data_IF_034761961639
#
_entry.id   IF_034761961639
#
_cell.length_a   1.000
_cell.length_b   1.000
_cell.length_c   1.000
_cell.angle_alpha   90.00
_cell.angle_beta   90.00
_cell.angle_gamma   90.00
#
_symmetry.space_group_name_H-M   'P 1'
#
loop_
_entity.id
_entity.type
_entity.pdbx_description
1 polymer ?
#
# COMPACT_ATOMS: atom_id res chain seq x y z
N UNK A 1 23.12 30.63 -16.22
CA UNK A 1 21.69 29.98 -16.99
C UNK A 1 21.43 29.07 -16.46
N UNK A 2 19.85 29.64 -15.98
CA UNK A 2 19.39 28.93 -15.09
C UNK A 2 18.53 27.69 -16.46
N UNK A 3 18.58 26.59 -16.04
CA UNK A 3 17.79 25.66 -16.92
C UNK A 3 16.16 25.63 -16.73
N UNK A 4 15.36 26.14 -17.70
CA UNK A 4 13.89 26.66 -17.67
C UNK A 4 13.68 24.75 -16.74
N UNK A 5 12.36 24.84 -16.24
CA UNK A 5 11.83 24.01 -15.82
C UNK A 5 10.86 23.42 -17.39
N UNK A 6 11.35 22.01 -17.23
CA UNK A 6 10.24 21.46 -18.02
C UNK A 6 9.23 21.12 -17.55
N UNK A 7 7.83 21.66 -17.91
CA UNK A 7 7.00 21.71 -17.41
C UNK A 7 6.25 19.77 -16.84
N UNK A 8 6.22 19.81 -15.41
CA UNK A 8 6.04 18.72 -14.65
C UNK A 8 4.55 18.36 -15.22
N UNK A 9 4.24 18.14 -15.81
CA UNK A 9 2.92 17.75 -16.65
C UNK A 9 2.81 16.18 -16.99
N UNK A 10 1.78 15.81 -16.52
CA UNK A 10 1.45 14.26 -16.38
C UNK A 10 1.22 13.55 -18.10
N UNK A 11 1.65 12.54 -18.43
CA UNK A 11 1.84 11.62 -19.33
C UNK A 11 0.15 11.84 -20.25
N UNK A 12 -0.26 11.87 -21.90
CA UNK A 12 -1.19 11.98 -21.82
C UNK A 12 -2.34 11.01 -21.75
N UNK A 13 -1.50 9.61 -21.88
CA UNK A 13 -2.20 8.52 -21.09
C UNK A 13 -2.73 8.64 -19.71
N UNK A 14 -2.26 9.03 -18.58
CA UNK A 14 -2.23 8.95 -17.36
C UNK A 14 -3.93 9.21 -16.77
N UNK A 15 -4.25 10.44 -17.07
CA UNK A 15 -5.78 11.04 -16.86
C UNK A 15 -6.80 9.47 -17.55
N UNK A 16 -6.86 9.24 -18.76
CA UNK A 16 -7.71 8.06 -19.19
C UNK A 16 -7.50 6.75 -18.46
N UNK A 17 -6.64 6.89 -18.10
CA UNK A 17 -5.81 5.71 -16.98
C UNK A 17 -6.88 5.61 -16.18
N UNK A 18 -6.36 6.61 -14.89
CA UNK A 18 -6.95 6.71 -13.98
C UNK A 18 -9.06 6.70 -14.13
N UNK A 19 -9.24 7.59 -15.15
CA UNK A 19 -10.52 7.75 -15.09
C UNK A 19 -11.63 6.05 -15.00
N UNK A 20 -10.63 4.76 -16.09
CA UNK A 20 -10.73 3.47 -16.55
C UNK A 20 -10.83 2.83 -14.34
N UNK A 21 -10.06 3.05 -13.96
CA UNK A 21 -9.60 2.31 -13.02
C UNK A 21 -10.88 2.92 -11.68
N UNK A 22 -11.33 4.29 -11.79
CA UNK A 22 -12.31 4.67 -11.27
C UNK A 22 -13.78 4.88 -11.55
N UNK A 23 -13.78 4.42 -12.88
CA UNK A 23 -15.45 3.91 -13.42
C UNK A 23 -14.83 2.24 -12.76
N UNK A 24 -14.46 1.60 -12.80
CA UNK A 24 -14.08 -0.04 -12.62
C UNK A 24 -14.62 0.03 -11.11
N UNK A 25 -14.43 0.98 -10.23
CA UNK A 25 -14.50 0.99 -9.11
C UNK A 25 -16.09 1.63 -8.48
N UNK A 26 -16.64 2.30 -9.27
CA UNK A 26 -17.70 2.60 -9.36
C UNK A 26 -18.99 1.17 -9.64
N UNK A 27 -18.63 0.30 -10.57
CA UNK A 27 -18.99 -0.90 -11.14
C UNK A 27 -18.74 -1.83 -9.98
N UNK A 28 -17.62 -2.25 -9.22
CA UNK A 28 -17.27 -3.05 -8.34
C UNK A 28 -17.98 -2.05 -6.91
N UNK A 29 -18.78 -1.17 -6.51
CA UNK A 29 -19.46 -0.89 -5.28
C UNK A 29 -20.61 -1.47 -5.45
N UNK A 30 -21.51 -1.30 -6.97
CA UNK A 30 -22.50 -1.68 -7.24
C UNK A 30 -22.56 -3.24 -6.82
N UNK A 31 -21.78 -4.18 -7.57
CA UNK A 31 -21.48 -5.47 -7.57
C UNK A 31 -21.18 -5.99 -6.02
N UNK A 32 -20.10 -5.73 -5.04
CA UNK A 32 -20.21 -5.69 -3.77
C UNK A 32 -21.20 -5.42 -3.01
N UNK A 33 -21.26 -4.04 -3.17
CA UNK A 33 -22.67 -3.56 -1.91
C UNK A 33 -21.90 -3.34 -0.83
N UNK A 34 -22.01 -3.54 0.28
CA UNK A 34 -22.04 -3.79 1.93
C UNK A 34 -20.64 -4.35 2.38
N UNK A 35 -19.90 -5.26 0.96
CA UNK A 35 -18.89 -6.58 1.84
C UNK A 35 -17.97 -5.74 0.93
N UNK A 36 -16.53 -5.84 1.51
CA UNK A 36 -15.25 -5.50 1.14
C UNK A 36 -15.08 -6.19 -0.12
N UNK A 37 -14.47 -5.84 -1.29
CA UNK A 37 -13.53 -6.59 -2.50
C UNK A 37 -12.17 -7.14 -1.40
N UNK A 38 -11.77 -8.00 -2.18
CA UNK A 38 -10.15 -8.38 -1.84
C UNK A 38 -9.33 -9.03 -2.99
N UNK A 39 -10.13 -9.79 -4.13
CA UNK A 39 -9.48 -10.26 -5.51
C UNK A 39 -10.56 -10.71 -6.17
N UNK A 40 -10.30 -10.25 -7.77
CA UNK A 40 -11.60 -10.46 -8.76
C UNK A 40 -10.80 -11.80 -9.65
N UNK A 41 -11.83 -12.64 -10.20
CA UNK A 41 -11.21 -13.60 -11.08
C UNK A 41 -11.26 -12.67 -12.75
N UNK A 42 -9.92 -12.65 -13.15
CA UNK A 42 -9.56 -12.49 -14.00
C UNK A 42 -10.40 -12.31 -15.36
N UNK A 43 -11.16 -13.57 -15.85
CA UNK A 43 -11.81 -13.98 -16.97
C UNK A 43 -13.83 -13.16 -16.68
N UNK A 44 -14.10 -13.27 -15.70
CA UNK A 44 -15.19 -12.98 -15.24
C UNK A 44 -15.34 -11.75 -14.39
N UNK A 45 -14.68 -11.41 -13.87
CA UNK A 45 -14.18 -9.55 -13.04
C UNK A 45 -15.21 -9.91 -12.16
N UNK A 46 -15.47 -11.21 -11.70
CA UNK A 46 -16.77 -11.00 -10.28
C UNK A 46 -15.44 -11.36 -8.92
N UNK A 47 -15.93 -10.36 -7.48
CA UNK A 47 -15.34 -10.32 -6.99
C UNK A 47 -15.45 -11.51 -5.53
N UNK A 48 -14.24 -11.98 -5.14
CA UNK A 48 -14.14 -12.82 -3.80
C UNK A 48 -14.09 -11.50 -2.48
N UNK A 49 -15.13 -11.46 -1.76
CA UNK A 49 -15.32 -10.55 -0.68
C UNK A 49 -15.16 -11.13 0.71
N UNK A 50 -14.77 -9.80 1.37
CA UNK A 50 -14.97 -10.04 2.77
C UNK A 50 -15.65 -9.13 3.36
N UNK A 51 -16.67 -9.75 4.88
CA UNK A 51 -17.49 -8.90 5.48
C UNK A 51 -17.17 -7.81 6.07
N UNK A 52 -15.74 -7.90 6.67
CA UNK A 52 -15.41 -6.61 7.91
C UNK A 52 -14.10 -5.93 7.24
N UNK A 53 -13.98 -6.32 5.55
CA UNK A 53 -12.34 -5.73 4.56
C UNK A 53 -11.10 -6.32 4.71
N UNK A 54 -10.97 -6.53 6.56
CA UNK A 54 -9.67 -7.36 6.64
C UNK A 54 -8.70 -6.29 6.51
N UNK A 55 -7.57 -6.81 6.48
CA UNK A 55 -6.37 -5.68 6.46
C UNK A 55 -6.46 -5.14 5.21
N UNK A 56 -7.36 -5.58 4.17
CA UNK A 56 -7.51 -4.64 3.19
C UNK A 56 -8.62 -3.62 2.64
N UNK A 57 -9.22 -3.33 3.51
CA UNK A 57 -10.87 -2.74 3.72
C UNK A 57 -10.22 -1.38 3.76
N UNK A 58 -8.86 -1.11 4.07
CA UNK A 58 -8.51 0.44 4.02
C UNK A 58 -8.19 1.12 2.35
N UNK A 59 -7.79 -0.20 1.52
CA UNK A 59 -7.31 0.62 0.70
C UNK A 59 -8.62 0.35 -0.48
N UNK A 60 -10.01 -0.03 0.11
CA UNK A 60 -11.20 -0.38 -1.22
C UNK A 60 -11.83 1.18 -0.45
N UNK A 61 -11.54 1.54 1.10
CA UNK A 61 -12.28 2.66 1.00
C UNK A 61 -11.45 3.90 0.66
N UNK A 62 -9.92 4.41 0.38
CA UNK A 62 -9.34 4.75 -0.21
C UNK A 62 -9.70 5.13 -1.36
N UNK A 63 -10.04 4.21 -1.93
CA UNK A 63 -10.11 3.90 -3.54
C UNK A 63 -11.72 4.58 -3.85
N UNK A 64 -12.32 4.58 -2.94
CA UNK A 64 -13.63 4.90 -3.41
C UNK A 64 -13.47 7.06 -2.57
N UNK A 65 -12.42 7.29 -2.19
CA UNK A 65 -12.39 8.42 -2.12
C UNK A 65 -11.51 9.22 -2.97
N UNK A 66 -10.81 8.72 -3.65
CA UNK A 66 -10.36 8.99 -4.80
C UNK A 66 -11.57 8.85 -5.92
N UNK A 67 -12.45 8.29 -6.35
CA UNK A 67 -13.78 8.41 -6.82
C UNK A 67 -14.31 9.81 -6.49
N UNK A 68 -14.68 9.75 -5.33
CA UNK A 68 -15.39 11.10 -5.05
C UNK A 68 -14.42 12.26 -5.13
N UNK A 69 -13.26 12.32 -5.18
CA UNK A 69 -12.80 13.41 -5.53
C UNK A 69 -12.58 13.81 -7.13
N UNK A 70 -12.67 12.60 -7.78
CA UNK A 70 -12.64 13.00 -9.31
C UNK A 70 -13.87 13.04 -9.68
N UNK A 71 -14.77 12.99 -9.41
CA UNK A 71 -16.31 13.32 -9.91
C UNK A 71 -17.05 14.44 -8.97
N UNK A 72 -16.25 14.65 -7.86
CA UNK A 72 -17.49 15.93 -6.59
C UNK A 72 -18.30 15.24 -6.71
N UNK A 73 -18.77 14.14 -6.65
CA UNK A 73 -20.52 13.79 -6.42
C UNK A 73 -20.55 13.58 -5.30
N UNK A 74 -21.72 13.83 -4.82
CA UNK A 74 -21.86 13.70 -3.07
C UNK A 74 -22.23 12.30 -2.74
N UNK A 75 -23.21 11.19 -3.65
CA UNK A 75 -23.20 10.34 -3.76
C UNK A 75 -21.75 9.16 -3.57
N UNK A 76 -20.72 9.56 -4.15
CA UNK A 76 -19.81 9.21 -4.14
C UNK A 76 -19.35 9.05 -2.90
N UNK A 77 -19.08 10.34 -2.08
CA UNK A 77 -18.38 10.72 -1.28
C UNK A 77 -19.28 10.40 0.17
N UNK A 78 -20.72 10.07 -0.24
CA UNK A 78 -21.31 9.59 0.55
C UNK A 78 -21.24 8.14 0.89
N UNK A 79 -20.64 7.30 -0.13
CA UNK A 79 -19.98 5.97 -0.15
C UNK A 79 -18.96 5.89 0.37
N UNK A 80 -18.14 6.58 0.33
CA UNK A 80 -16.87 6.61 0.52
C UNK A 80 -16.72 6.49 1.96
N UNK A 81 -17.38 8.20 2.90
CA UNK A 81 -17.78 8.00 3.97
C UNK A 81 -18.32 6.37 4.48
N UNK A 82 -19.32 6.24 4.24
CA UNK A 82 -20.21 4.88 4.46
C UNK A 82 -18.88 3.67 4.67
N UNK A 83 -18.25 3.59 3.65
CA UNK A 83 -16.96 2.77 3.47
C UNK A 83 -16.31 2.83 4.79
N UNK A 84 -15.79 3.98 4.53
CA UNK A 84 -14.65 4.24 5.96
C UNK A 84 -15.01 3.89 7.42
N UNK A 85 -16.64 4.54 7.95
CA UNK A 85 -16.89 4.10 8.88
C UNK A 85 -17.04 2.66 9.60
N UNK A 86 -17.45 1.45 8.33
CA UNK A 86 -17.20 0.33 8.87
C UNK A 86 -15.85 -0.45 8.74
N UNK A 87 -14.68 0.67 8.81
CA UNK A 87 -13.51 0.18 9.39
C UNK A 87 -13.15 0.01 10.65
N UNK A 88 -14.34 1.00 11.58
CA UNK A 88 -14.29 1.39 12.93
C UNK A 88 -13.67 -0.37 13.93
N UNK A 89 -14.48 -1.23 13.25
CA UNK A 89 -14.10 -2.45 14.12
C UNK A 89 -12.76 -3.24 14.23
N UNK A 90 -11.63 -2.32 13.60
CA UNK A 90 -10.16 -2.29 13.16
C UNK A 90 -9.66 -1.60 14.38
N UNK A 91 -9.89 -0.76 14.89
CA UNK A 91 -9.36 0.21 15.47
C UNK A 91 -8.59 -0.60 16.80
N UNK A 92 -9.11 -1.41 17.53
CA UNK A 92 -8.93 -2.23 18.78
C UNK A 92 -8.58 -3.34 17.75
N UNK A 93 -8.09 -3.93 16.80
CA UNK A 93 -7.60 -5.10 16.69
C UNK A 93 -5.98 -4.94 16.99
N UNK A 94 -5.24 -5.84 17.50
CA UNK A 94 -3.86 -5.85 17.99
C UNK A 94 -3.32 -6.58 16.68
N UNK A 95 -3.09 -5.45 15.88
CA UNK A 95 -2.27 -5.55 14.69
C UNK A 95 -1.60 -4.38 14.01
N UNK A 96 -0.57 -4.49 13.40
CA UNK A 96 0.22 -3.95 12.95
C UNK A 96 -0.24 -3.44 11.62
N UNK A 97 -1.40 -4.34 10.51
CA UNK A 97 -2.19 -4.28 9.14
C UNK A 97 -3.17 -2.95 9.80
N UNK A 98 -3.12 -2.51 10.96
CA UNK A 98 -3.68 -0.97 11.27
C UNK A 98 -3.27 0.26 10.52
N UNK A 99 -2.23 0.27 9.84
CA UNK A 99 -1.47 0.84 8.83
C UNK A 99 -1.90 0.63 8.11
N UNK A 100 -2.19 -0.31 7.04
CA UNK A 100 -2.87 -0.16 5.88
C UNK A 100 -4.62 -0.07 6.31
N UNK A 101 -4.84 -0.54 6.99
CA UNK A 101 -6.56 -0.23 7.18
C UNK A 101 -6.63 1.31 6.98
N UNK A 102 -6.09 1.60 8.12
CA UNK A 102 -6.55 3.46 8.58
C UNK A 102 -5.72 4.32 7.98
N UNK A 103 -4.66 4.58 7.77
CA UNK A 103 -4.00 5.37 7.16
C UNK A 103 -4.33 5.41 5.27
N UNK A 104 -4.94 4.22 4.51
CA UNK A 104 -5.13 4.40 3.41
C UNK A 104 -6.64 4.47 3.33
N UNK A 105 -7.21 3.81 4.06
CA UNK A 105 -8.93 4.61 4.22
C UNK A 105 -9.30 5.84 4.53
N UNK A 106 -8.24 6.51 5.34
CA UNK A 106 -8.69 7.91 5.62
C UNK A 106 -7.85 8.66 5.17
N UNK A 107 -6.34 8.96 4.34
CA UNK A 107 -5.62 9.50 4.00
C UNK A 107 -5.97 10.28 3.20
N UNK A 108 -7.17 10.60 2.27
CA UNK A 108 -7.42 10.94 1.27
C UNK A 108 -9.23 11.34 1.63
N UNK A 109 -9.48 11.10 2.46
CA UNK A 109 -10.82 11.56 3.30
C UNK A 109 -10.82 13.19 3.71
N UNK A 110 -11.96 13.67 3.08
CA UNK A 110 -12.26 15.30 3.28
C UNK A 110 -13.23 15.12 4.88
N UNK A 111 -13.28 14.15 5.30
CA UNK A 111 -13.50 14.11 6.84
C UNK A 111 -13.22 13.01 7.67
N UNK A 112 -12.16 13.03 8.44
CA UNK A 112 -11.83 11.86 9.08
C UNK A 112 -12.10 10.83 9.92
N UNK A 113 -13.71 11.51 10.86
CA UNK A 113 -14.73 11.22 11.44
C UNK A 113 -14.01 10.88 12.54
N UNK A 114 -13.23 11.27 13.38
CA UNK A 114 -12.03 10.92 13.65
C UNK A 114 -11.34 9.63 14.30
N UNK A 115 -11.43 8.70 13.24
CA UNK A 115 -11.03 7.38 12.98
C UNK A 115 -9.71 7.49 12.93
N UNK A 116 -8.99 8.40 12.44
CA UNK A 116 -7.55 8.39 11.94
C UNK A 116 -6.40 8.32 13.49
N UNK A 117 -7.23 9.61 13.77
CA UNK A 117 -6.42 9.81 15.42
C UNK A 117 -6.58 8.83 16.15
N UNK A 118 -8.27 8.53 16.10
CA UNK A 118 -8.11 6.99 17.02
C UNK A 118 -7.25 6.57 16.96
N UNK A 119 -7.20 5.57 15.73
CA UNK A 119 -6.20 4.64 15.39
C UNK A 119 -4.75 4.87 15.75
N UNK A 120 -3.99 6.53 15.46
CA UNK A 120 -2.95 6.59 15.36
C UNK A 120 -2.82 6.18 17.00
N UNK A 121 -3.45 6.89 18.05
CA UNK A 121 -3.33 6.65 19.36
C UNK A 121 -3.39 5.20 19.56
N UNK A 122 -4.46 3.94 19.47
CA UNK A 122 -4.32 2.42 19.58
C UNK A 122 -3.04 2.25 18.96
N UNK A 123 -2.56 2.42 17.86
CA UNK A 123 -1.40 2.03 17.90
C UNK A 123 0.04 2.68 18.20
N UNK A 124 -0.20 3.45 18.51
CA UNK A 124 1.25 4.09 19.62
C UNK A 124 0.48 3.15 21.58
N UNK A 125 -0.75 2.74 21.60
CA UNK A 125 -0.87 2.23 22.89
C UNK A 125 -0.24 0.68 22.18
N UNK A 126 -0.38 0.11 21.28
CA UNK A 126 0.08 -1.08 20.53
C UNK A 126 1.98 -0.79 20.26
N UNK A 127 2.39 0.22 20.68
CA UNK A 127 4.02 0.25 20.71
C UNK A 127 4.32 -0.49 21.24
N UNK A 128 5.97 -1.45 21.05
CA UNK A 128 6.72 -1.99 21.88
C UNK A 128 8.26 -0.98 21.97
N UNK A 129 8.34 -0.20 23.17
CA UNK A 129 10.01 0.72 23.24
C UNK A 129 10.87 -0.47 22.99
N UNK A 130 11.17 -1.64 23.60
CA UNK A 130 11.94 -2.13 23.46
C UNK A 130 12.14 -2.68 22.31
N UNK A 131 11.35 -2.98 21.47
CA UNK A 131 11.17 -3.80 20.34
C UNK A 131 11.25 -2.53 19.19
N UNK A 132 11.27 -1.53 19.45
CA UNK A 132 11.03 -0.22 18.34
C UNK A 132 9.87 -0.12 17.44
N UNK A 133 9.10 -0.73 17.86
CA UNK A 133 7.42 -1.41 16.94
C UNK A 133 6.47 -1.76 17.31
N UNK A 134 5.47 -0.95 16.87
CA UNK A 134 4.10 -1.88 16.71
C UNK A 134 4.06 -3.33 16.26
N UNK A 135 4.18 -4.34 17.22
CA UNK A 135 4.01 -5.92 16.60
C UNK A 135 3.15 -6.45 15.28
N UNK A 136 3.11 -7.47 14.88
CA UNK A 136 2.35 -7.63 13.86
C UNK A 136 1.29 -7.93 13.84
N UNK A 137 0.82 -8.20 15.39
CA UNK A 137 -0.10 -8.90 16.79
C UNK A 137 -0.64 -10.06 16.45
N UNK A 138 -1.97 -10.03 17.39
CA UNK A 138 -2.24 -11.48 17.06
C UNK A 138 -3.67 -11.50 16.23
N UNK A 139 -4.41 -10.54 15.86
CA UNK A 139 -5.57 -10.37 15.15
C UNK A 139 -6.19 -11.30 13.85
N UNK A 140 -4.71 -11.71 12.98
CA UNK A 140 -5.00 -12.50 11.71
C UNK A 140 -4.66 -14.11 12.35
N UNK A 141 -4.11 -14.40 13.33
CA UNK A 141 -3.63 -15.87 14.12
C UNK A 141 -2.25 -16.40 13.97
N UNK A 142 -1.16 -15.23 13.77
CA UNK A 142 0.02 -15.48 14.03
C UNK A 142 0.50 -15.16 15.22
N UNK A 143 1.63 -14.93 15.65
CA UNK A 143 2.24 -14.80 16.76
C UNK A 143 2.54 -13.84 16.73
N UNK A 144 2.10 -12.76 17.79
CA UNK A 144 1.93 -11.21 18.45
C UNK A 144 3.17 -10.55 17.91
N UNK A 145 4.73 -11.08 18.93
CA UNK A 145 5.93 -10.46 18.65
C UNK A 145 6.68 -11.02 16.79
N UNK A 146 5.45 -10.30 16.18
CA UNK A 146 6.42 -10.50 14.70
C UNK A 146 6.26 -9.64 14.15
N UNK A 147 7.33 -9.11 13.38
CA UNK A 147 7.75 -7.81 12.77
C UNK A 147 7.62 -7.92 11.07
N UNK A 148 6.52 -7.80 10.23
CA UNK A 148 6.31 -7.76 8.36
C UNK A 148 6.59 -7.07 7.99
N UNK A 149 7.07 -6.91 6.94
CA UNK A 149 7.62 -5.44 6.59
C UNK A 149 6.44 -4.59 5.68
N UNK A 150 5.14 -5.49 5.62
CA UNK A 150 3.17 -5.12 5.53
C UNK A 150 3.26 -4.32 6.58
N UNK A 151 3.66 -4.61 7.63
CA UNK A 151 3.40 -3.58 8.57
C UNK A 151 3.76 -2.23 8.79
N UNK A 152 4.79 -1.78 7.98
CA UNK A 152 5.66 -0.61 7.74
C UNK A 152 4.95 0.52 7.09
N UNK A 153 4.47 0.37 5.60
CA UNK A 153 3.76 1.21 5.09
C UNK A 153 2.43 2.14 5.86
N UNK A 154 2.01 3.13 5.81
CA UNK A 154 0.79 3.16 6.57
C UNK A 154 1.11 3.52 7.05
N UNK A 155 1.77 2.54 8.25
CA UNK A 155 1.81 2.52 9.94
C UNK A 155 2.87 3.86 10.17
N UNK A 156 4.04 4.20 10.05
CA UNK A 156 4.72 5.50 10.00
C UNK A 156 3.93 6.61 9.83
N UNK A 157 3.16 6.87 8.92
CA UNK A 157 3.01 8.40 8.96
C UNK A 157 1.70 8.17 9.79
N UNK A 158 0.93 7.05 10.28
CA UNK A 158 -0.27 6.64 10.95
C UNK A 158 0.41 7.39 12.15
N UNK A 159 1.37 6.77 12.79
CA UNK A 159 2.16 6.89 13.90
C UNK A 159 2.62 8.24 14.18
N UNK A 160 3.13 8.29 13.07
CA UNK A 160 3.89 10.53 13.29
C UNK A 160 2.97 11.18 13.48
N UNK A 161 1.17 10.95 13.41
CA UNK A 161 0.22 12.01 13.63
C UNK A 161 0.24 12.11 15.26
N UNK A 162 0.24 11.00 16.20
CA UNK A 162 0.81 10.69 17.34
C UNK A 162 2.12 11.19 18.33
N UNK A 163 3.09 10.52 17.20
CA UNK A 163 4.29 10.66 18.25
C UNK A 163 5.04 10.32 17.00
N UNK A 164 5.88 11.32 16.47
CA UNK A 164 6.63 10.94 15.51
C UNK A 164 8.05 10.46 16.07
N UNK A 165 8.54 10.03 17.23
CA UNK A 165 10.14 9.54 17.34
C UNK A 165 9.35 7.85 17.13
N UNK A 166 8.08 7.39 17.85
CA UNK A 166 7.86 6.11 17.83
C UNK A 166 7.63 5.75 16.00
N UNK A 167 7.21 6.79 15.29
CA UNK A 167 7.60 6.47 13.82
C UNK A 167 8.97 6.46 13.42
N UNK A 168 9.79 6.98 13.28
CA UNK A 168 10.88 6.87 13.39
C UNK A 168 11.65 5.38 13.84
N UNK A 169 11.05 5.46 15.21
CA UNK A 169 11.81 4.00 15.46
C UNK A 169 11.14 3.23 14.70
N UNK A 170 9.80 3.00 14.41
CA UNK A 170 9.43 1.60 14.25
C UNK A 170 9.89 1.40 12.46
N UNK A 171 10.42 2.61 11.64
CA UNK A 171 10.64 2.34 10.47
C UNK A 171 12.05 1.72 10.58
N UNK A 172 12.53 2.53 11.55
CA UNK A 172 14.53 1.97 11.94
C UNK A 172 14.50 0.73 11.77
N UNK A 173 13.60 -0.02 12.84
CA UNK A 173 13.26 -0.81 13.05
C UNK A 173 13.35 -2.37 11.74
N UNK A 174 12.64 -2.24 11.22
CA UNK A 174 12.03 -2.79 9.67
C UNK A 174 13.21 -2.01 9.28
N UNK A 175 13.12 -1.21 8.64
CA UNK A 175 14.97 -1.21 7.65
C UNK A 175 16.03 -2.23 8.50
N UNK A 176 16.58 -1.90 9.75
CA UNK A 176 17.43 -2.83 10.33
C UNK A 176 17.44 -4.46 10.01
N UNK A 177 16.17 -5.20 10.48
CA UNK A 177 15.62 -6.71 10.44
C UNK A 177 15.56 -7.03 9.06
N UNK A 178 14.62 -5.99 7.72
CA UNK A 178 14.81 -6.34 6.43
C UNK A 178 16.06 -6.49 5.50
N UNK A 179 16.82 -5.66 5.91
CA UNK A 179 17.94 -4.82 5.09
C UNK A 179 19.53 -5.56 5.60
N UNK A 180 19.06 -5.80 7.05
CA UNK A 180 20.15 -6.48 7.83
C UNK A 180 21.02 -7.97 7.23
N UNK A 181 19.75 -8.72 6.96
CA UNK A 181 19.50 -10.15 6.30
C UNK A 181 20.31 -10.13 4.97
N UNK A 182 21.30 -10.87 4.13
CA UNK A 182 21.77 -11.56 3.09
C UNK A 182 21.19 -12.90 2.76
N UNK A 183 20.09 -13.26 1.72
CA UNK A 183 19.25 -11.90 1.03
C UNK A 183 18.47 -11.38 1.80
N UNK A 184 17.68 -10.26 1.71
CA UNK A 184 16.99 -9.52 2.34
C UNK A 184 15.64 -10.71 2.68
N UNK A 185 15.15 -10.01 4.22
CA UNK A 185 13.76 -11.16 4.68
C UNK A 185 12.54 -10.35 5.16
N UNK A 186 11.84 -10.83 4.90
CA UNK A 186 10.69 -9.72 5.15
C UNK A 186 9.52 -10.25 6.27
N UNK A 187 9.98 -11.22 7.18
CA UNK A 187 9.26 -11.41 8.49
C UNK A 187 10.30 -11.71 9.38
N UNK A 188 9.45 -11.61 10.72
CA UNK A 188 10.83 -11.64 11.88
C UNK A 188 10.06 -12.09 12.58
N UNK A 189 10.46 -13.31 13.54
CA UNK A 189 9.67 -13.10 15.04
C UNK A 189 10.52 -13.29 16.26
N UNK A 190 9.64 -12.06 17.19
CA UNK A 190 10.83 -11.98 18.22
C UNK A 190 10.69 -13.17 19.84
N UNK A 191 11.39 -13.80 20.22
CA UNK A 191 11.38 -14.87 21.24
C UNK A 191 11.93 -13.97 22.28
N UNK A 192 11.22 -14.13 23.59
CA UNK A 192 11.89 -12.96 24.92
C UNK A 192 13.05 -13.68 25.19
N UNK A 193 14.22 -12.99 25.48
CA UNK A 193 15.69 -13.89 25.65
C UNK A 193 16.48 -14.29 24.39
N UNK A 194 15.86 -14.95 23.97
CA UNK A 194 16.63 -15.46 21.92
C UNK A 194 16.78 -14.07 21.22
N UNK A 195 15.70 -13.22 21.17
CA UNK A 195 15.76 -12.24 20.15
C UNK A 195 15.34 -12.33 19.02
N UNK A 196 15.38 -11.70 18.15
CA UNK A 196 14.39 -12.03 16.20
C UNK A 196 15.64 -12.80 15.89
N UNK A 197 14.04 -13.94 14.75
CA UNK A 197 14.50 -14.67 14.03
C UNK A 197 14.09 -14.91 12.84
N UNK A 198 14.54 -14.94 11.69
CA UNK A 198 13.79 -14.43 10.55
C UNK A 198 12.62 -15.64 9.97
N UNK A 199 11.75 -15.39 9.27
CA UNK A 199 11.01 -16.68 9.32
C UNK A 199 11.13 -16.60 7.46
N UNK A 200 11.12 -17.93 6.92
CA UNK A 200 11.06 -18.51 5.32
C UNK A 200 10.04 -17.75 4.50
N UNK A 201 8.71 -17.20 5.26
CA UNK A 201 7.48 -17.03 4.65
C UNK A 201 7.08 -15.42 5.08
N UNK A 202 7.22 -14.93 4.06
CA UNK A 202 7.41 -14.81 2.89
C UNK A 202 8.24 -14.85 2.04
N UNK A 203 8.80 -15.55 1.06
CA UNK A 203 9.97 -15.94 0.23
C UNK A 203 11.45 -14.89 0.37
N UNK A 204 12.58 -14.55 0.32
CA UNK A 204 13.31 -13.80 0.10
C UNK A 204 12.74 -13.14 -1.41
N UNK A 205 12.67 -13.61 -2.38
CA UNK A 205 11.86 -13.77 -3.78
C UNK A 205 11.12 -12.74 -3.55
N UNK A 206 9.89 -12.14 -2.90
CA UNK A 206 9.04 -12.16 -2.65
C UNK A 206 8.60 -10.72 -3.41
N UNK A 207 7.94 -10.09 -4.40
CA UNK A 207 8.24 -8.78 -4.95
C UNK A 207 7.42 -7.50 -4.36
N UNK A 208 6.33 -8.10 -3.21
CA UNK A 208 5.87 -7.13 -2.32
C UNK A 208 6.49 -6.67 -1.65
N UNK A 209 7.75 -7.44 -1.10
CA UNK A 209 8.42 -6.87 0.51
C UNK A 209 9.12 -5.55 0.16
N UNK A 210 9.85 -5.43 -0.86
CA UNK A 210 10.65 -4.16 -1.29
C UNK A 210 10.07 -3.19 -1.72
N UNK A 211 8.94 -3.46 -2.58
CA UNK A 211 7.84 -2.74 -2.93
C UNK A 211 7.08 -1.35 -1.47
N UNK A 212 6.61 -2.90 -0.40
CA UNK A 212 6.03 -1.84 1.23
C UNK A 212 7.63 -1.17 1.61
N UNK A 213 8.69 -1.72 1.61
CA UNK A 213 9.64 -0.99 2.64
C UNK A 213 9.87 -0.06 1.95
N UNK A 214 9.78 0.52 0.14
CA UNK A 214 10.30 1.12 -0.20
C UNK A 214 9.30 2.52 -0.11
N UNK A 215 7.83 1.98 0.07
CA UNK A 215 7.14 2.94 -0.07
C UNK A 215 6.83 3.39 1.79
N UNK A 216 7.10 2.84 2.65
CA UNK A 216 7.24 3.36 3.87
C UNK A 216 8.79 4.41 4.18
N UNK A 217 9.36 4.10 2.93
CA UNK A 217 10.36 5.04 3.22
C UNK A 217 10.01 6.46 2.56
N UNK A 218 9.29 5.84 1.40
CA UNK A 218 8.41 7.43 0.65
C UNK A 218 7.92 8.16 1.71
N UNK A 219 7.10 7.31 2.59
CA UNK A 219 6.18 8.55 3.10
C UNK A 219 6.93 8.73 4.44
N UNK A 220 7.36 8.38 4.99
CA UNK A 220 9.06 9.12 6.17
C UNK A 220 9.66 10.14 6.11
N UNK A 221 9.27 10.74 4.87
CA UNK A 221 10.33 11.75 4.00
C UNK A 221 9.74 13.04 4.43
N UNK A 222 8.75 13.11 5.63
CA UNK A 222 8.61 14.55 6.32
C UNK A 222 9.09 14.35 7.54
N UNK A 223 9.46 13.33 7.80
CA UNK A 223 9.96 13.13 9.94
C UNK A 223 11.45 13.37 9.76
N UNK A 224 11.88 13.25 8.59
CA UNK A 224 13.40 13.07 8.45
C UNK A 224 13.72 15.09 8.09
N UNK A 225 14.62 15.63 8.88
CA UNK A 225 15.21 16.62 8.41
C UNK A 225 16.33 16.82 7.69
N UNK A 226 16.95 15.52 6.96
CA UNK A 226 17.87 14.93 6.10
C UNK A 226 17.76 13.56 5.73
N UNK A 227 18.98 13.14 5.05
CA UNK A 227 19.14 11.98 4.54
C UNK A 227 19.50 10.48 5.54
N UNK A 228 18.38 10.17 6.68
CA UNK A 228 18.30 9.10 7.83
C UNK A 228 18.40 8.25 6.88
N UNK A 229 17.84 8.31 5.99
CA UNK A 229 18.09 6.70 5.10
C UNK A 229 18.34 6.57 3.90
N UNK A 230 19.88 6.80 3.74
CA UNK A 230 20.60 7.03 2.36
C UNK A 230 20.97 5.44 2.01
N UNK A 231 20.86 5.69 0.58
CA UNK A 231 21.39 4.67 -0.34
C UNK A 231 20.22 3.36 0.10
N UNK A 232 19.47 2.69 0.26
CA UNK A 232 18.72 1.73 0.55
C UNK A 232 17.46 1.28 -0.89
N UNK A 233 17.51 2.55 -1.31
CA UNK A 233 16.78 2.74 -2.70
C UNK A 233 17.56 1.69 -3.75
N UNK A 234 18.30 1.58 -4.08
CA UNK A 234 19.68 0.63 -4.57
C UNK A 234 19.23 -1.05 -4.47
N UNK A 235 19.08 -1.30 -3.23
CA UNK A 235 18.56 -2.61 -2.53
C UNK A 235 17.26 -2.83 -2.96
N UNK A 236 16.33 -1.71 -3.04
CA UNK A 236 14.83 -2.48 -3.05
C UNK A 236 14.41 -2.18 -4.20
N UNK A 237 15.20 -1.61 -5.37
CA UNK A 237 15.13 -1.50 -6.40
C UNK A 237 14.81 -3.12 -7.43
N UNK A 238 13.27 -3.37 -8.26
CA UNK A 238 13.83 -3.93 -8.77
C UNK A 238 14.21 -4.07 -10.32
N UNK A 239 14.94 -4.44 -11.59
CA UNK A 239 15.36 -3.77 -12.90
C UNK A 239 13.78 -4.24 -13.70
N UNK A 240 12.86 -4.96 -13.96
CA UNK A 240 11.72 -4.91 -13.53
C UNK A 240 10.66 -3.73 -13.76
N UNK A 241 10.05 -3.63 -14.75
CA UNK A 241 8.61 -2.46 -14.39
C UNK A 241 7.67 -2.99 -13.92
N UNK A 242 7.12 -4.19 -14.10
CA UNK A 242 6.37 -5.47 -13.46
C UNK A 242 6.87 -6.82 -13.02
N UNK A 243 7.29 -6.83 -11.69
CA UNK A 243 8.17 -8.08 -11.25
C UNK A 243 7.16 -9.18 -11.23
N UNK A 244 8.11 -10.13 -11.62
CA UNK A 244 7.97 -11.63 -10.99
C UNK A 244 7.24 -11.79 -9.78
N UNK A 245 6.07 -12.36 -9.48
CA UNK A 245 5.59 -12.80 -8.41
C UNK A 245 6.83 -12.77 -6.64
N UNK A 246 7.43 -13.74 -7.30
CA UNK A 246 9.13 -13.99 -6.42
C UNK A 246 9.74 -14.16 -7.15
N UNK A 247 11.16 -13.35 -6.80
CA UNK A 247 12.17 -13.70 -8.02
C UNK A 247 13.30 -14.45 -8.04
N UNK A 248 12.89 -15.62 -6.95
CA UNK A 248 13.57 -17.03 -7.10
C UNK A 248 12.71 -18.18 -8.61
N UNK A 249 11.33 -17.43 -8.64
CA UNK A 249 11.22 -17.85 -10.33
C UNK A 249 10.55 -16.62 -11.06
N UNK A 250 11.79 -16.41 -11.53
CA UNK A 250 11.79 -15.52 -12.70
C UNK A 250 10.57 -15.58 -13.90
N UNK A 251 9.94 -17.19 -14.17
CA UNK A 251 9.06 -17.13 -15.41
C UNK A 251 7.70 -17.58 -14.85
N UNK A 252 7.53 -17.17 -13.28
CA UNK A 252 6.62 -17.12 -12.72
C UNK A 252 5.28 -16.23 -12.69
N UNK A 253 4.37 -16.14 -12.46
CA UNK A 253 3.41 -14.86 -12.64
C UNK A 253 3.78 -13.60 -12.41
N UNK A 254 3.37 -12.61 -12.87
CA UNK A 254 4.20 -11.43 -12.49
C UNK A 254 3.19 -10.69 -11.44
N UNK A 255 3.39 -9.77 -10.61
CA UNK A 255 2.37 -9.06 -9.38
C UNK A 255 2.98 -7.80 -10.16
N UNK A 256 1.62 -7.52 -10.52
CA UNK A 256 1.27 -5.88 -10.81
C UNK A 256 0.98 -5.07 -9.28
N UNK A 257 0.68 -5.52 -8.18
CA UNK A 257 0.57 -4.61 -7.28
C UNK A 257 1.72 -4.41 -6.58
N UNK A 258 2.82 -5.23 -6.58
CA UNK A 258 4.30 -4.84 -6.57
C UNK A 258 4.72 -3.73 -7.38
N UNK A 259 4.36 -3.87 -8.53
CA UNK A 259 4.90 -3.00 -9.30
C UNK A 259 4.11 -1.03 -8.68
N UNK A 260 2.66 -1.11 -8.60
CA UNK A 260 2.08 0.25 -8.33
C UNK A 260 2.42 0.67 -7.03
N UNK A 261 2.66 -0.06 -6.04
CA UNK A 261 3.40 0.41 -4.91
C UNK A 261 4.67 1.11 -5.59
N UNK A 262 5.27 0.22 -6.11
CA UNK A 262 6.88 0.89 -6.41
C UNK A 262 6.35 2.13 -6.80
N UNK A 263 5.65 2.38 -7.97
CA UNK A 263 5.41 3.39 -8.70
C UNK A 263 5.18 4.70 -7.74
N UNK A 264 3.81 4.48 -6.28
CA UNK A 264 3.20 5.34 -5.51
C UNK A 264 5.09 5.91 -4.77
N UNK A 265 5.83 4.91 -4.24
CA UNK A 265 6.80 5.17 -3.57
C UNK A 265 7.98 5.55 -4.50
N UNK A 266 8.36 5.22 -5.73
CA UNK A 266 9.25 6.38 -6.34
C UNK A 266 8.26 7.42 -6.80
N UNK A 267 7.46 8.27 -7.03
CA UNK A 267 7.08 9.59 -7.13
C UNK A 267 6.96 10.44 -5.79
N UNK A 268 6.68 9.71 -4.62
CA UNK A 268 7.27 10.45 -3.35
C UNK A 268 8.58 10.85 -2.77
N UNK A 269 9.25 9.76 -3.38
CA UNK A 269 10.68 9.79 -3.00
C UNK A 269 11.44 10.93 -4.23
N UNK A 270 10.49 11.45 -5.41
CA UNK A 270 11.14 12.06 -6.66
C UNK A 270 11.59 11.58 -7.37
N UNK A 271 11.56 10.00 -8.11
CA UNK A 271 12.00 9.49 -9.08
C UNK A 271 10.55 9.32 -9.89
N UNK A 272 10.33 10.50 -10.59
CA UNK A 272 9.15 10.54 -11.38
C UNK A 272 9.33 9.65 -12.49
N UNK A 273 10.73 9.81 -13.61
CA UNK A 273 10.64 9.37 -15.07
C UNK A 273 10.75 7.75 -14.81
N UNK A 274 11.13 6.79 -13.77
CA UNK A 274 11.26 5.79 -13.36
C UNK A 274 9.51 5.22 -12.65
N UNK A 275 8.93 6.20 -12.10
CA UNK A 275 7.63 6.03 -11.59
C UNK A 275 6.79 5.68 -12.64
N UNK A 276 6.87 7.16 -14.17
CA UNK A 276 5.93 6.92 -15.19
C UNK A 276 6.31 5.64 -15.93
N UNK A 277 7.28 5.04 -16.04
CA UNK A 277 7.97 4.10 -16.84
C UNK A 277 7.22 2.56 -16.16
N UNK A 278 7.43 2.59 -15.35
CA UNK A 278 6.37 1.30 -14.58
C UNK A 278 4.80 1.70 -14.14
N UNK A 279 4.41 2.56 -14.31
CA UNK A 279 2.78 3.17 -14.31
C UNK A 279 2.42 3.05 -16.27
N UNK A 280 3.29 3.48 -16.72
CA UNK A 280 3.17 3.21 -18.48
C UNK A 280 2.99 1.71 -18.48
N UNK A 281 4.03 0.83 -18.41
CA UNK A 281 3.86 -0.91 -18.56
C UNK A 281 2.79 -1.53 -17.48
N UNK A 282 2.49 -0.92 -16.34
CA UNK A 282 0.74 -1.42 -16.36
C UNK A 282 -0.18 -0.88 -16.81
N UNK A 283 -0.44 0.05 -17.37
CA UNK A 283 -1.73 0.61 -18.53
C UNK A 283 -1.87 -0.06 -19.47
N UNK A 284 -0.66 -0.53 -20.50
CA UNK A 284 0.04 -0.60 -21.91
C UNK A 284 -0.27 -2.43 -21.47
N UNK A 285 0.08 -2.58 -20.34
CA UNK A 285 0.28 -4.33 -20.58
C UNK A 285 -0.60 -4.87 -19.73
N UNK A 286 -1.32 -4.60 -18.96
CA UNK A 286 -2.25 -5.36 -17.53
C UNK A 286 -3.70 -3.98 -17.15
N UNK A 287 -3.90 -3.00 -17.75
CA UNK A 287 -4.85 -2.52 -17.37
C UNK A 287 -6.02 -2.79 -18.71
N UNK A 288 -6.94 -3.18 -17.98
CA UNK A 288 -8.00 -3.60 -19.05
C UNK A 288 -8.96 -2.31 -19.77
N UNK A 289 -9.48 -2.20 -20.91
CA UNK A 289 -10.63 -1.54 -21.59
C UNK A 289 -11.55 -0.90 -20.27
N UNK A 290 -12.08 -2.10 -19.59
CA UNK A 290 -13.09 -1.99 -18.20
C UNK A 290 -12.03 -1.52 -16.88
N UNK A 291 -11.09 -1.33 -17.30
CA UNK A 291 -10.52 -0.75 -15.83
C UNK A 291 -9.97 -1.99 -15.01
N UNK A 292 -10.07 -3.13 -15.31
CA UNK A 292 -9.27 -3.68 -14.10
C UNK A 292 -7.62 -3.82 -13.93
N UNK A 293 -6.65 -3.88 -13.37
CA UNK A 293 -5.79 -4.23 -12.93
C UNK A 293 -5.51 -5.87 -13.12
N UNK A 294 -4.79 -6.43 -14.18
CA UNK A 294 -4.80 -7.88 -14.04
C UNK A 294 -3.28 -8.33 -14.01
N UNK A 295 -3.35 -9.56 -13.42
CA UNK A 295 -1.99 -10.19 -13.44
C UNK A 295 -1.28 -10.03 -11.55
N UNK A 296 -2.14 -9.75 -11.13
CA UNK A 296 -1.97 -9.07 -9.35
C UNK A 296 -1.58 -10.81 -9.27
N UNK A 297 -0.98 -11.37 -8.19
CA UNK A 297 -0.33 -12.32 -7.15
C UNK A 297 -0.56 -12.08 -5.92
N UNK A 298 -1.66 -12.54 -5.03
CA UNK A 298 -2.09 -12.93 -4.15
C UNK A 298 -1.25 -13.37 -3.07
N UNK A 299 -0.74 -14.96 -3.25
CA UNK A 299 -0.18 -15.60 -2.52
C UNK A 299 0.10 -16.70 -3.51
N UNK A 300 1.43 -16.77 -3.74
CA UNK A 300 1.65 -17.47 -4.95
C UNK A 300 2.71 -19.15 -3.91
N UNK A 301 2.54 -19.09 -2.96
CA UNK A 301 3.08 -20.55 -2.50
C UNK A 301 1.91 -20.94 -1.80
N UNK A 302 0.50 -20.27 -1.41
CA UNK A 302 -0.84 -21.40 -1.11
C UNK A 302 -1.71 -21.41 -2.46
N UNK A 303 -1.61 -20.48 -3.93
CA UNK A 303 -2.11 -20.56 -4.89
C UNK A 303 -2.89 -20.05 -5.32
N UNK A 304 -3.14 -19.07 -4.52
CA UNK A 304 -4.58 -18.57 -4.13
C UNK A 304 -4.33 -16.89 -4.95
N UNK A 305 -5.11 -16.77 -6.07
CA UNK A 305 -5.37 -15.36 -6.80
C UNK A 305 -3.96 -15.26 -7.53
N UNK A 306 -3.33 -15.87 -8.23
CA UNK A 306 -2.16 -16.39 -8.38
C UNK A 306 -2.23 -15.29 -9.71
N UNK A 307 -3.21 -14.79 -10.62
CA UNK A 307 -3.20 -13.65 -11.41
C UNK A 307 -4.48 -13.01 -11.77
N UNK A 308 -4.03 -12.40 -11.18
CA UNK A 308 -5.87 -11.36 -10.26
C UNK A 308 -5.82 -10.10 -10.55
N UNK A 309 -7.27 -9.65 -10.59
CA UNK A 309 -7.61 -8.32 -10.23
C UNK A 309 -7.15 -8.37 -7.90
N UNK A 310 -6.32 -7.08 -8.11
CA UNK A 310 -6.36 -7.15 -6.45
C UNK A 310 -6.57 -5.28 -5.87
N UNK A 311 -7.63 -5.54 -4.76
CA UNK A 311 -7.78 -4.33 -4.66
C UNK A 311 -7.03 -3.53 -4.09
N UNK A 312 -6.19 -3.95 -3.42
CA UNK A 312 -4.34 -3.04 -3.44
C UNK A 312 -4.15 -2.98 -4.28
N UNK A 313 -3.70 -3.69 -5.56
CA UNK A 313 -3.30 -3.42 -6.51
C UNK A 313 -3.95 -1.77 -7.46
N UNK A 314 -5.33 -1.96 -7.83
CA UNK A 314 -6.46 -1.11 -8.32
C UNK A 314 -6.43 0.30 -7.31
N UNK A 315 -5.68 0.38 -6.18
CA UNK A 315 -5.75 1.58 -5.31
C UNK A 315 -4.57 2.21 -5.48
N UNK A 316 -3.43 1.31 -5.24
CA UNK A 316 -2.15 1.78 -5.42
C UNK A 316 -1.96 2.44 -6.99
N UNK A 317 -2.54 1.63 -8.37
CA UNK A 317 -2.39 2.08 -9.40
C UNK A 317 -3.30 3.88 -9.30
N UNK A 318 -4.24 3.33 -9.08
CA UNK A 318 -5.28 4.74 -8.82
C UNK A 318 -4.57 6.08 -8.28
N UNK A 319 -3.71 5.58 -7.04
CA UNK A 319 -3.57 6.94 -6.26
C UNK A 319 -2.31 7.36 -6.77
N UNK A 320 -1.35 6.62 -7.63
CA UNK A 320 -0.13 6.88 -8.07
C UNK A 320 -0.30 7.35 -9.36
N UNK A 321 -1.63 7.17 -9.89
CA UNK A 321 -2.16 8.09 -11.14
C UNK A 321 -2.60 9.45 -10.78
N UNK A 322 -3.29 9.26 -9.48
CA UNK A 322 -4.08 10.51 -9.27
C UNK A 322 -2.88 11.65 -8.35
N UNK A 323 -2.06 10.95 -7.68
CA UNK A 323 -0.53 11.91 -7.64
C UNK A 323 -0.23 12.77 -8.84
N UNK A 324 0.21 11.67 -9.73
CA UNK A 324 0.93 12.02 -11.50
C UNK A 324 0.30 12.83 -11.90
N UNK A 325 -1.73 13.26 -12.22
CA UNK A 325 -2.24 14.24 -12.62
C UNK A 325 -3.04 15.05 -11.81
N UNK A 326 -2.30 14.98 -10.50
CA UNK A 326 -2.50 16.26 -9.64
C UNK A 326 -3.98 15.95 -8.73
N UNK A 327 -4.26 15.19 -8.65
CA UNK A 327 -6.18 15.23 -8.14
C UNK A 327 -5.65 15.05 -7.02
N UNK A 328 -4.37 14.78 -6.16
CA UNK A 328 -4.70 14.48 -4.66
C UNK A 328 -4.10 15.90 -4.20
N UNK A 329 -3.82 16.60 -4.91
CA UNK A 329 -3.42 18.21 -4.38
C UNK A 329 -4.65 18.58 -3.63
N UNK A 330 -4.22 19.33 -2.31
CA UNK A 330 -5.56 20.31 -2.20
C UNK A 330 -5.45 21.42 -2.53
N UNK A 331 -7.05 21.99 -2.97
CA UNK A 331 -7.11 23.17 -3.62
C UNK A 331 -6.27 24.53 -2.55
N UNK A 332 -5.70 24.85 -2.36
CA UNK A 332 -5.33 25.83 -1.35
C UNK A 332 -6.52 27.20 -0.44
#
# INVERSE_FOLDING_TARGET
>A
MRASPGTDTAPPWAAPALARVLDRAAVTGVEVGERFPLYADPDTGTWRTTARGSWTGGFWAGLLWLRARYTGDTGDRAAARACTARLADWAEADTAARGLIFWYGTVLADDDLGLRGRAARACLDGFVPELGLVPWGSAFGEPRLTARVDGAPGMVPLLATADPEAARSHLRRHVDLCLGARPPRWSWRHEPGAGWSAHADPSPGWSRGPAWLLLALAEARSLSDGDEFPGHLDRLLTNHLVPPADSVRPDGPRDTSAAAITALALLGLGHRDRAVAVLEALVEGHLTADGRLLDGCYDLAAGTAVRHELIWGDFFLAYALAVLTGLTAVDP
#
